data_IF_168448365298
#
_entry.id   IF_168448365298
#
_cell.length_a   1.000
_cell.length_b   1.000
_cell.length_c   1.000
_cell.angle_alpha   90.00
_cell.angle_beta   90.00
_cell.angle_gamma   90.00
#
_symmetry.space_group_name_H-M   'P 1'
#
loop_
_entity.id
_entity.type
_entity.pdbx_description
1 polymer ?
#
# COMPACT_ATOMS: atom_id res chain seq x y z
N UNK A 1 -55.18 -67.67 -35.06
CA UNK A 1 -55.75 -67.27 -35.96
C UNK A 1 -55.16 -65.88 -36.53
N UNK A 2 -55.12 -66.34 -37.86
CA UNK A 2 -54.49 -65.61 -38.90
C UNK A 2 -55.00 -64.02 -39.13
N UNK A 3 -54.50 -63.30 -38.67
CA UNK A 3 -55.59 -61.98 -39.11
C UNK A 3 -54.75 -61.72 -41.39
N UNK A 4 -55.72 -61.18 -41.34
CA UNK A 4 -55.33 -60.91 -43.01
C UNK A 4 -55.06 -59.11 -43.04
N UNK A 5 -54.43 -58.98 -43.39
CA UNK A 5 -54.03 -57.31 -43.14
C UNK A 5 -54.81 -56.94 -44.86
N UNK A 6 -55.26 -55.93 -44.78
CA UNK A 6 -56.23 -55.39 -46.45
C UNK A 6 -54.70 -54.03 -46.17
N UNK A 7 -54.75 -54.31 -47.97
CA UNK A 7 -54.21 -53.42 -48.40
C UNK A 7 -55.07 -52.14 -49.09
N UNK A 8 -54.64 -51.00 -48.51
CA UNK A 8 -55.55 -50.09 -48.61
C UNK A 8 -54.80 -49.78 -50.55
N UNK A 9 -56.04 -50.41 -51.43
CA UNK A 9 -55.80 -49.61 -52.58
C UNK A 9 -56.29 -47.96 -52.53
N UNK A 10 -55.28 -47.51 -52.86
CA UNK A 10 -54.95 -45.78 -53.10
C UNK A 10 -56.43 -45.82 -54.42
N UNK A 11 -57.37 -45.18 -54.02
CA UNK A 11 -57.94 -44.40 -55.48
C UNK A 11 -56.71 -43.44 -56.35
N UNK A 12 -56.98 -43.98 -57.05
CA UNK A 12 -55.72 -43.34 -58.13
C UNK A 12 -56.28 -41.58 -58.60
N UNK A 13 -57.85 -42.08 -58.69
CA UNK A 13 -58.69 -41.07 -59.00
C UNK A 13 -59.44 -40.26 -58.09
N UNK A 14 -58.84 -39.20 -57.10
CA UNK A 14 -59.92 -38.42 -56.24
C UNK A 14 -60.47 -37.76 -56.98
N UNK A 15 -61.52 -36.60 -56.33
CA UNK A 15 -62.29 -36.06 -57.36
C UNK A 15 -61.75 -34.19 -56.99
N UNK A 16 -60.43 -34.66 -56.26
CA UNK A 16 -59.65 -33.54 -56.18
C UNK A 16 -58.81 -33.56 -57.39
N UNK A 17 -58.29 -34.76 -57.63
CA UNK A 17 -57.31 -35.07 -59.04
C UNK A 17 -57.95 -34.32 -59.90
N UNK A 18 -59.87 -35.44 -60.44
CA UNK A 18 -60.35 -34.47 -61.58
C UNK A 18 -60.41 -33.22 -61.55
N UNK A 19 -60.79 -32.65 -60.51
CA UNK A 19 -61.32 -31.27 -60.87
C UNK A 19 -59.80 -29.95 -61.19
N UNK A 20 -58.61 -30.72 -60.44
CA UNK A 20 -57.44 -30.36 -60.98
C UNK A 20 -57.02 -30.29 -62.54
N UNK A 21 -57.04 -31.71 -62.77
CA UNK A 21 -57.24 -31.90 -64.38
C UNK A 21 -57.84 -31.18 -65.64
N UNK A 22 -58.94 -30.49 -65.46
CA UNK A 22 -60.30 -30.07 -65.91
C UNK A 22 -59.96 -28.17 -65.59
N UNK A 23 -59.17 -27.68 -64.47
CA UNK A 23 -58.31 -26.38 -64.60
C UNK A 23 -57.69 -26.65 -65.44
N UNK A 24 -57.51 -25.40 -66.54
CA UNK A 24 -56.45 -25.35 -67.52
C UNK A 24 -55.18 -24.54 -66.95
N UNK A 25 -55.40 -23.62 -65.34
CA UNK A 25 -54.58 -22.71 -64.50
C UNK A 25 -53.91 -23.85 -64.14
N UNK A 26 -54.07 -24.98 -62.91
CA UNK A 26 -53.47 -26.33 -62.82
C UNK A 26 -52.79 -26.89 -63.45
N UNK A 27 -53.18 -27.29 -64.76
CA UNK A 27 -52.69 -28.06 -65.76
C UNK A 27 -52.11 -27.49 -66.20
N UNK A 28 -51.17 -26.07 -66.88
CA UNK A 28 -50.21 -25.45 -66.87
C UNK A 28 -49.35 -25.23 -65.69
N UNK A 29 -49.32 -24.86 -64.66
CA UNK A 29 -48.82 -25.12 -63.39
C UNK A 29 -48.45 -26.34 -63.39
N UNK A 30 -48.82 -27.75 -63.17
CA UNK A 30 -47.95 -28.43 -63.35
C UNK A 30 -47.47 -29.27 -64.74
N UNK A 31 -48.10 -29.18 -65.49
CA UNK A 31 -46.75 -29.14 -66.99
C UNK A 31 -46.04 -27.99 -66.82
N UNK A 32 -45.83 -26.69 -66.36
CA UNK A 32 -44.58 -26.22 -66.50
C UNK A 32 -43.53 -26.73 -65.28
N UNK A 33 -44.29 -27.01 -63.98
CA UNK A 33 -43.44 -27.63 -62.94
C UNK A 33 -42.63 -29.22 -63.08
N UNK A 34 -43.10 -30.12 -64.08
CA UNK A 34 -42.15 -31.02 -64.21
C UNK A 34 -42.17 -30.82 -65.79
N UNK A 35 -41.82 -29.49 -66.62
CA UNK A 35 -41.24 -28.98 -68.20
C UNK A 35 -39.42 -29.95 -67.68
N UNK A 36 -38.74 -31.03 -68.09
CA UNK A 36 -37.74 -31.15 -67.86
C UNK A 36 -37.16 -31.45 -69.72
N UNK A 37 -36.96 -29.91 -70.19
CA UNK A 37 -35.98 -29.86 -71.67
C UNK A 37 -34.92 -29.07 -71.24
N UNK A 38 -33.67 -29.60 -71.98
CA UNK A 38 -33.00 -28.96 -72.01
C UNK A 38 -31.94 -28.94 -70.63
N UNK A 39 -31.20 -27.71 -70.45
CA UNK A 39 -30.71 -27.94 -69.12
C UNK A 39 -30.98 -26.77 -68.16
N UNK A 40 -32.39 -26.36 -68.05
CA UNK A 40 -33.29 -25.76 -67.40
C UNK A 40 -34.24 -26.73 -66.29
N UNK A 41 -33.85 -26.80 -65.28
CA UNK A 41 -34.81 -27.29 -64.54
C UNK A 41 -35.97 -26.38 -63.34
N UNK A 42 -36.99 -26.81 -63.78
CA UNK A 42 -38.15 -25.44 -62.57
C UNK A 42 -38.48 -26.92 -61.42
N UNK A 43 -36.90 -26.67 -60.09
CA UNK A 43 -37.26 -27.03 -59.11
C UNK A 43 -38.45 -26.31 -58.58
N UNK A 44 -39.74 -26.78 -57.87
CA UNK A 44 -40.72 -26.07 -57.65
C UNK A 44 -40.66 -25.54 -56.46
N UNK A 45 -39.12 -25.80 -55.32
CA UNK A 45 -39.03 -25.28 -54.25
C UNK A 45 -37.97 -25.45 -53.76
N UNK A 46 -36.91 -24.64 -53.79
CA UNK A 46 -35.95 -24.50 -52.80
C UNK A 46 -35.17 -22.95 -53.40
N UNK A 47 -35.37 -22.19 -52.54
CA UNK A 47 -34.70 -20.71 -52.80
C UNK A 47 -33.52 -21.21 -52.85
N UNK A 48 -32.59 -21.16 -53.75
CA UNK A 48 -30.97 -21.62 -53.77
C UNK A 48 -30.03 -20.91 -52.99
N UNK A 49 -30.76 -20.10 -52.08
CA UNK A 49 -30.01 -19.26 -51.18
C UNK A 49 -30.46 -19.89 -49.41
N UNK A 50 -31.43 -20.73 -49.27
CA UNK A 50 -31.83 -21.36 -48.07
C UNK A 50 -31.55 -22.87 -48.37
N UNK A 51 -30.59 -22.91 -46.91
CA UNK A 51 -30.09 -24.14 -46.43
C UNK A 51 -30.95 -25.31 -46.04
N UNK A 52 -31.07 -26.22 -46.85
CA UNK A 52 -31.91 -27.73 -46.77
C UNK A 52 -31.64 -28.10 -45.03
N UNK A 53 -32.74 -28.18 -44.74
CA UNK A 53 -33.16 -28.63 -43.00
C UNK A 53 -32.12 -29.72 -42.59
N UNK A 54 -31.76 -31.03 -43.32
CA UNK A 54 -30.78 -32.00 -43.27
C UNK A 54 -29.50 -31.33 -43.33
N UNK A 55 -29.45 -30.44 -43.94
CA UNK A 55 -27.93 -30.13 -44.66
C UNK A 55 -27.50 -29.42 -43.07
N UNK A 56 -25.94 -29.59 -43.14
CA UNK A 56 -24.70 -29.37 -41.84
C UNK A 56 -24.63 -27.99 -41.28
N UNK A 57 -25.29 -27.30 -42.31
CA UNK A 57 -25.29 -25.92 -42.13
C UNK A 57 -26.58 -25.25 -41.70
N UNK A 58 -27.89 -25.91 -41.59
CA UNK A 58 -28.76 -25.34 -41.32
C UNK A 58 -29.11 -24.87 -40.21
N UNK A 59 -29.20 -23.96 -39.37
CA UNK A 59 -29.70 -23.25 -38.23
C UNK A 59 -31.30 -22.48 -38.26
N UNK A 60 -32.08 -23.12 -37.61
CA UNK A 60 -33.18 -22.57 -37.57
C UNK A 60 -32.87 -21.13 -36.93
N UNK A 61 -33.92 -20.24 -37.46
CA UNK A 61 -33.82 -18.94 -37.60
C UNK A 61 -34.06 -18.11 -35.89
N UNK A 62 -35.13 -19.29 -35.07
CA UNK A 62 -34.45 -19.00 -33.60
C UNK A 62 -32.99 -18.84 -33.41
N UNK A 63 -32.47 -19.56 -33.58
CA UNK A 63 -31.05 -19.93 -32.77
C UNK A 63 -30.10 -18.97 -33.70
N UNK A 64 -30.55 -18.55 -34.93
CA UNK A 64 -29.64 -17.68 -36.26
C UNK A 64 -29.61 -16.33 -35.36
N UNK A 65 -30.54 -15.91 -34.78
CA UNK A 65 -30.66 -14.47 -34.31
C UNK A 65 -30.97 -15.12 -32.74
N UNK A 66 -29.39 -14.17 -32.24
CA UNK A 66 -29.39 -14.13 -30.67
C UNK A 66 -29.65 -13.18 -29.86
N UNK A 67 -31.42 -13.85 -29.28
CA UNK A 67 -32.34 -13.35 -28.51
C UNK A 67 -32.00 -12.56 -27.33
N UNK A 68 -31.29 -12.87 -26.91
CA UNK A 68 -30.77 -12.55 -25.45
C UNK A 68 -29.80 -11.54 -25.42
N UNK A 69 -29.68 -10.19 -26.11
CA UNK A 69 -28.41 -9.57 -25.93
C UNK A 69 -28.69 -8.67 -24.44
N UNK A 70 -29.48 -8.94 -23.85
CA UNK A 70 -29.49 -8.51 -22.07
C UNK A 70 -28.27 -9.40 -21.54
N UNK A 71 -28.37 -10.67 -21.46
CA UNK A 71 -27.70 -11.63 -20.95
C UNK A 71 -25.96 -11.03 -21.45
N UNK A 72 -25.63 -11.10 -22.87
CA UNK A 72 -24.59 -11.25 -23.50
C UNK A 72 -23.86 -9.98 -22.63
N UNK A 73 -24.39 -8.44 -22.62
CA UNK A 73 -24.16 -7.15 -21.53
C UNK A 73 -24.15 -7.40 -20.64
N UNK A 74 -24.58 -7.87 -19.57
CA UNK A 74 -24.67 -8.60 -18.44
C UNK A 74 -23.18 -9.19 -18.14
N UNK A 75 -23.10 -10.46 -19.03
CA UNK A 75 -21.96 -11.29 -18.47
C UNK A 75 -20.80 -10.85 -18.73
N UNK A 76 -20.82 -10.10 -20.21
CA UNK A 76 -19.36 -8.94 -20.48
C UNK A 76 -19.07 -7.90 -19.26
N UNK A 77 -20.29 -7.11 -18.53
CA UNK A 77 -20.20 -6.36 -17.55
C UNK A 77 -19.49 -7.33 -16.07
N UNK A 78 -20.05 -7.98 -16.00
CA UNK A 78 -19.79 -9.12 -14.75
C UNK A 78 -18.04 -9.80 -14.72
N UNK A 79 -17.49 -9.93 -15.76
CA UNK A 79 -16.34 -10.24 -16.20
C UNK A 79 -15.50 -8.75 -16.39
N UNK A 80 -16.01 -7.69 -16.37
CA UNK A 80 -15.31 -6.71 -16.48
C UNK A 80 -15.40 -6.24 -14.60
N UNK A 81 -16.04 -6.58 -14.01
CA UNK A 81 -16.09 -6.39 -12.29
C UNK A 81 -15.43 -7.13 -12.14
N UNK A 82 -15.60 -8.55 -12.32
CA UNK A 82 -14.32 -9.71 -11.78
C UNK A 82 -13.21 -9.37 -12.14
N UNK A 83 -12.84 -9.17 -13.28
CA UNK A 83 -11.16 -8.74 -13.51
C UNK A 83 -10.82 -7.46 -12.55
N UNK A 84 -11.71 -6.17 -12.24
CA UNK A 84 -11.85 -5.27 -11.35
C UNK A 84 -11.38 -5.72 -9.96
N UNK A 85 -11.90 -6.38 -10.02
CA UNK A 85 -12.12 -7.47 -7.97
C UNK A 85 -10.65 -8.10 -8.16
N UNK A 86 -10.19 -9.12 -8.68
CA UNK A 86 -9.42 -9.62 -9.35
C UNK A 86 -7.76 -9.08 -8.90
N UNK A 87 -7.71 -7.69 -9.49
CA UNK A 87 -6.62 -7.00 -9.59
C UNK A 87 -6.37 -6.30 -8.38
N UNK A 88 -7.71 -5.30 -7.66
CA UNK A 88 -7.91 -4.85 -6.70
C UNK A 88 -7.37 -5.38 -5.46
N UNK A 89 -8.14 -6.94 -5.04
CA UNK A 89 -7.58 -8.44 -4.48
C UNK A 89 -6.24 -8.43 -4.07
N UNK A 90 -5.24 -8.55 -5.66
CA UNK A 90 -4.18 -8.81 -5.79
C UNK A 90 -3.16 -8.04 -5.44
N UNK A 91 -3.40 -6.49 -5.61
CA UNK A 91 -2.67 -5.65 -5.04
C UNK A 91 -2.71 -5.62 -3.49
N UNK A 92 -4.06 -5.82 -3.08
CA UNK A 92 -4.20 -5.47 -1.34
C UNK A 92 -3.08 -6.62 -0.49
N UNK A 93 -3.35 -7.67 -1.47
CA UNK A 93 -2.62 -9.28 -1.28
C UNK A 93 -1.33 -9.04 -1.10
N UNK A 94 -0.27 -8.24 -2.02
CA UNK A 94 0.93 -7.94 -2.20
C UNK A 94 0.93 -6.90 -0.91
N UNK A 95 0.39 -6.25 -1.44
CA UNK A 95 0.77 -4.99 -0.02
C UNK A 95 0.65 -5.45 1.49
N UNK A 96 -0.20 -6.65 2.01
CA UNK A 96 0.00 -7.10 2.89
C UNK A 96 1.20 -7.74 3.44
N UNK A 97 1.60 -8.45 2.15
CA UNK A 97 2.60 -9.56 2.21
C UNK A 97 3.80 -8.58 2.67
N UNK A 98 4.15 -7.56 1.39
CA UNK A 98 4.88 -6.61 1.75
C UNK A 98 4.98 -6.18 3.13
N UNK A 99 4.08 -5.84 3.88
CA UNK A 99 4.38 -5.08 4.94
C UNK A 99 4.33 -6.05 6.18
N UNK A 100 4.07 -7.47 6.30
CA UNK A 100 4.65 -8.29 6.95
C UNK A 100 5.84 -9.10 6.83
N UNK A 101 6.38 -9.18 5.67
CA UNK A 101 8.04 -9.31 5.25
C UNK A 101 8.99 -8.17 6.21
N UNK A 102 8.36 -6.70 5.63
CA UNK A 102 9.19 -5.66 6.74
C UNK A 102 8.95 -5.76 8.01
N UNK A 103 7.78 -6.18 8.63
CA UNK A 103 7.24 -6.38 9.66
C UNK A 103 8.49 -7.34 10.70
N UNK A 104 8.69 -8.30 10.08
CA UNK A 104 9.37 -9.66 10.44
C UNK A 104 10.76 -9.08 10.32
N UNK A 105 11.27 -8.59 9.23
CA UNK A 105 12.26 -8.13 9.40
C UNK A 105 13.23 -7.09 10.14
N UNK A 106 11.76 -5.78 10.65
CA UNK A 106 12.49 -5.35 12.01
C UNK A 106 12.29 -6.09 12.98
N UNK A 107 11.41 -6.66 13.18
CA UNK A 107 11.51 -7.65 14.84
C UNK A 107 12.65 -8.63 14.92
N UNK A 108 13.43 -9.06 13.71
CA UNK A 108 14.86 -9.94 13.75
C UNK A 108 15.30 -8.77 13.99
N UNK A 109 15.71 -7.51 13.26
CA UNK A 109 16.72 -6.57 13.53
C UNK A 109 16.60 -5.90 15.12
N UNK A 110 15.37 -5.86 15.40
CA UNK A 110 15.10 -5.37 16.95
C UNK A 110 15.91 -6.38 17.86
N UNK A 111 15.42 -7.46 17.99
CA UNK A 111 16.31 -8.87 18.45
C UNK A 111 17.26 -8.95 18.59
N UNK A 112 17.79 -9.02 17.25
CA UNK A 112 19.85 -8.90 17.35
C UNK A 112 20.02 -7.67 18.02
N UNK A 113 19.49 -6.55 18.05
CA UNK A 113 19.92 -5.15 18.50
C UNK A 113 20.06 -5.42 19.89
N UNK A 114 19.06 -6.02 20.46
CA UNK A 114 18.48 -6.38 21.54
C UNK A 114 19.56 -7.18 22.58
N UNK A 115 19.75 -8.14 21.53
CA UNK A 115 20.72 -9.39 22.02
C UNK A 115 21.73 -8.79 22.45
N UNK A 116 22.76 -7.99 21.05
CA UNK A 116 23.95 -7.39 21.14
C UNK A 116 23.98 -6.25 22.63
N UNK A 117 22.94 -5.50 22.56
CA UNK A 117 22.73 -4.77 23.48
C UNK A 117 23.14 -5.40 25.03
N UNK A 118 22.37 -6.23 25.21
CA UNK A 118 22.28 -7.15 26.61
C UNK A 118 23.59 -8.08 26.98
N UNK A 119 24.32 -8.30 25.35
CA UNK A 119 25.26 -8.95 25.78
C UNK A 119 26.86 -7.79 26.23
N UNK A 120 26.30 -6.12 25.62
CA UNK A 120 27.22 -5.38 25.94
C UNK A 120 27.02 -4.91 27.69
N UNK A 121 26.09 -5.33 28.21
CA UNK A 121 25.14 -4.79 29.24
C UNK A 121 26.90 -5.42 30.40
N UNK A 122 27.26 -4.58 30.85
CA UNK A 122 28.29 -5.03 32.02
C UNK A 122 29.84 -5.62 31.32
N UNK A 123 29.95 -5.58 30.07
CA UNK A 123 30.85 -5.20 29.60
C UNK A 123 31.63 -3.84 28.76
N UNK A 124 30.98 -3.07 28.88
CA UNK A 124 31.19 -1.75 28.76
C UNK A 124 32.15 -0.49 29.69
N UNK A 125 33.13 -0.49 29.33
CA UNK A 125 33.99 0.49 30.25
C UNK A 125 33.23 1.79 30.18
N UNK A 126 32.64 2.22 31.00
CA UNK A 126 31.97 3.54 30.77
C UNK A 126 33.12 4.87 30.71
N UNK A 127 33.02 5.27 29.78
CA UNK A 127 34.33 6.89 29.28
C UNK A 127 33.45 7.43 30.68
N UNK A 128 34.03 7.17 31.73
CA UNK A 128 34.31 8.42 32.73
C UNK A 128 34.93 9.55 32.42
N UNK A 129 33.99 10.74 32.09
CA UNK A 129 34.71 11.53 32.05
C UNK A 129 35.46 12.10 33.08
N UNK A 130 36.79 12.67 32.61
CA UNK A 130 37.58 13.41 33.31
C UNK A 130 37.28 14.50 34.46
N UNK A 131 36.17 14.73 34.32
CA UNK A 131 35.58 15.58 35.23
C UNK A 131 34.74 15.18 36.64
N UNK A 132 34.93 15.02 37.35
CA UNK A 132 34.43 14.53 39.03
C UNK A 132 33.17 14.95 39.26
N UNK A 133 32.18 15.06 38.12
CA UNK A 133 30.74 15.63 37.77
C UNK A 133 30.39 14.65 36.70
N UNK A 134 28.61 14.42 37.01
CA UNK A 134 28.25 13.84 35.68
C UNK A 134 27.68 15.12 34.70
N UNK A 135 27.95 15.56 33.60
CA UNK A 135 27.74 16.20 32.53
C UNK A 135 26.44 16.35 32.26
N UNK A 136 25.48 15.45 32.63
CA UNK A 136 24.20 15.58 32.39
C UNK A 136 23.28 16.53 33.87
N UNK A 137 23.72 15.39 34.92
CA UNK A 137 22.89 16.05 35.91
C UNK A 137 23.71 17.29 36.57
N UNK A 138 24.78 17.56 36.56
CA UNK A 138 26.15 18.42 36.65
C UNK A 138 26.28 18.14 38.15
N UNK A 139 25.83 17.40 38.78
CA UNK A 139 26.15 16.71 40.11
C UNK A 139 27.41 15.83 40.00
N UNK A 140 28.23 16.60 41.41
CA UNK A 140 29.42 15.46 41.62
C UNK A 140 29.29 13.94 41.82
N UNK A 141 29.99 13.15 41.34
CA UNK A 141 29.71 11.37 41.11
C UNK A 141 30.47 11.04 42.90
N UNK A 142 30.94 12.00 43.31
CA UNK A 142 31.33 11.38 44.90
C UNK A 142 31.42 12.62 45.92
N UNK A 143 30.75 12.32 46.87
CA UNK A 143 30.82 13.10 48.34
C UNK A 143 31.88 14.02 48.22
N UNK A 144 33.09 13.46 48.27
CA UNK A 144 34.68 14.19 48.58
C UNK A 144 35.13 14.78 47.27
N UNK A 145 34.26 14.16 45.77
CA UNK A 145 35.09 15.31 44.85
C UNK A 145 34.15 16.44 44.65
N UNK A 146 32.39 15.94 45.44
CA UNK A 146 32.01 17.18 45.81
C UNK A 146 32.45 18.45 46.51
N UNK A 147 33.17 18.56 47.61
CA UNK A 147 33.63 19.12 48.52
C UNK A 147 34.69 19.93 48.09
N UNK A 148 35.69 19.33 47.24
CA UNK A 148 36.84 19.38 46.32
C UNK A 148 36.38 20.83 45.39
N UNK A 149 35.47 20.39 44.71
CA UNK A 149 34.77 21.20 43.51
C UNK A 149 34.55 22.69 44.00
N UNK A 150 33.38 22.40 45.52
CA UNK A 150 32.86 23.48 45.85
C UNK A 150 33.49 24.33 45.95
N UNK A 151 34.71 23.80 46.68
CA UNK A 151 35.79 24.57 47.05
C UNK A 151 36.65 25.95 46.24
N UNK A 152 36.84 24.97 45.06
CA UNK A 152 37.09 25.37 43.87
C UNK A 152 36.71 26.45 43.10
N UNK A 153 35.12 26.37 42.67
CA UNK A 153 34.50 27.07 42.64
C UNK A 153 34.16 28.07 43.84
N UNK A 154 34.00 28.12 44.59
CA UNK A 154 34.60 29.16 45.69
C UNK A 154 36.02 30.00 45.58
N UNK A 155 36.70 29.40 45.27
CA UNK A 155 38.03 30.38 45.19
C UNK A 155 38.23 31.05 43.69
N UNK A 156 37.53 30.33 42.93
CA UNK A 156 37.27 31.28 41.66
C UNK A 156 36.57 32.33 41.46
N UNK A 157 35.22 31.85 42.43
CA UNK A 157 34.93 33.25 42.70
C UNK A 157 35.43 34.18 43.41
N UNK A 158 36.37 33.73 44.73
CA UNK A 158 37.05 34.74 45.31
C UNK A 158 37.85 35.83 44.47
N UNK A 159 38.66 35.13 43.99
CA UNK A 159 39.65 35.50 42.68
C UNK A 159 39.06 36.61 42.01
N UNK A 160 38.27 36.27 41.61
CA UNK A 160 37.41 37.22 40.59
C UNK A 160 36.61 38.48 41.45
N UNK A 161 36.19 38.25 42.08
CA UNK A 161 35.85 39.40 43.08
C UNK A 161 36.78 40.34 43.53
N UNK A 162 37.73 39.62 43.97
CA UNK A 162 39.54 40.21 44.28
C UNK A 162 39.91 41.25 43.15
N UNK A 163 40.00 40.50 42.06
CA UNK A 163 40.71 41.69 40.70
C UNK A 163 39.66 42.17 40.47
N UNK A 164 38.55 42.22 40.62
CA UNK A 164 37.23 43.23 40.21
C UNK A 164 37.08 44.37 41.17
N UNK A 165 37.58 44.24 42.52
CA UNK A 165 38.10 45.40 43.61
C UNK A 165 39.42 46.02 43.44
N UNK A 166 40.55 45.53 43.00
CA UNK A 166 41.75 45.75 42.51
C UNK A 166 41.59 46.53 41.23
N UNK A 167 40.56 46.67 40.05
CA UNK A 167 40.36 46.75 38.92
C UNK A 167 39.74 47.72 39.41
N UNK A 168 39.00 47.87 39.77
CA UNK A 168 37.99 49.54 39.97
C UNK A 168 38.41 50.12 41.15
N UNK A 169 39.51 49.80 42.24
CA UNK A 169 40.52 50.53 42.90
C UNK A 169 41.72 51.31 42.10
N UNK A 170 41.76 50.92 41.16
CA UNK A 170 42.92 51.41 39.45
C UNK A 170 42.06 52.16 38.78
N UNK A 171 41.03 51.84 38.72
CA UNK A 171 40.31 52.09 37.43
C UNK A 171 39.54 53.94 38.09
N UNK A 172 39.28 54.00 39.22
CA UNK A 172 38.78 55.30 39.75
C UNK A 172 39.65 55.52 40.88
N UNK A 173 41.25 56.25 40.47
CA UNK A 173 41.92 56.49 41.85
C UNK A 173 40.91 58.17 42.66
N UNK A 174 39.64 58.66 42.10
CA UNK A 174 39.81 59.98 42.72
C UNK A 174 38.06 59.70 43.19
N UNK A 175 37.53 58.50 43.16
CA UNK A 175 35.87 58.13 43.83
C UNK A 175 34.95 58.54 43.35
N UNK A 176 34.96 59.63 41.95
CA UNK A 176 34.05 60.22 41.62
C UNK A 176 34.06 59.34 40.29
N UNK A 177 32.83 60.07 39.57
CA UNK A 177 32.56 60.01 37.94
C UNK A 177 33.25 61.15 37.25
N UNK A 178 34.40 60.37 36.29
CA UNK A 178 35.26 62.06 35.61
C UNK A 178 33.93 63.21 34.46
N UNK A 179 33.28 61.98 34.42
CA UNK A 179 32.31 63.00 33.54
C UNK A 179 31.31 63.46 33.96
N UNK A 180 30.66 62.78 34.88
CA UNK A 180 29.56 63.81 36.00
C UNK A 180 29.41 64.49 37.06
N UNK A 181 30.80 63.95 37.96
CA UNK A 181 31.28 64.31 39.41
C UNK A 181 30.64 63.43 40.60
N UNK A 182 29.33 63.03 40.01
CA UNK A 182 28.76 61.70 41.06
C UNK A 182 29.34 60.78 41.71
N UNK A 183 29.30 60.35 42.96
CA UNK A 183 30.38 59.39 43.89
C UNK A 183 29.71 57.81 43.12
N UNK A 184 31.14 57.61 42.38
CA UNK A 184 31.04 56.07 41.31
C UNK A 184 30.41 55.23 43.25
N UNK A 185 29.43 53.80 41.97
CA UNK A 185 28.65 52.82 42.83
C UNK A 185 29.31 52.23 43.97
N UNK A 186 28.72 52.05 44.95
CA UNK A 186 29.63 50.64 45.98
C UNK A 186 30.70 50.01 45.57
N UNK A 187 31.65 49.50 45.85
CA UNK A 187 32.73 48.92 45.59
C UNK A 187 32.32 47.33 45.47
N UNK A 188 33.44 46.62 45.05
CA UNK A 188 32.64 45.51 44.65
C UNK A 188 32.99 44.53 46.32
N UNK A 189 31.71 43.56 46.30
CA UNK A 189 31.51 42.73 47.57
C UNK A 189 32.40 42.04 47.26
N UNK A 190 33.59 41.83 48.06
CA UNK A 190 34.71 40.90 48.20
C UNK A 190 33.92 39.35 49.46
N UNK A 191 33.86 38.44 48.55
CA UNK A 191 33.49 37.02 49.55
C UNK A 191 34.32 36.50 50.53
N UNK A 192 34.35 36.19 51.88
CA UNK A 192 35.40 35.63 52.40
C UNK A 192 36.44 34.67 51.70
N UNK A 193 37.36 34.72 51.97
CA UNK A 193 38.09 33.67 51.26
C UNK A 193 37.84 32.41 51.98
N UNK A 194 37.82 30.96 50.74
CA UNK A 194 37.08 29.92 51.27
C UNK A 194 38.52 29.51 52.36
N UNK A 195 37.99 28.69 53.38
CA UNK A 195 38.83 27.46 53.69
C UNK A 195 39.40 26.51 52.88
N UNK A 196 40.94 25.94 53.49
CA UNK A 196 40.71 24.69 52.28
C UNK A 196 40.68 23.80 53.08
N UNK A 197 39.80 22.53 52.11
CA UNK A 197 39.16 21.27 52.50
C UNK A 197 40.16 20.61 53.02
N UNK A 198 40.45 20.05 54.36
CA UNK A 198 41.67 18.85 55.01
C UNK A 198 41.54 18.17 53.74
N UNK A 199 42.67 17.66 52.89
CA UNK A 199 42.81 16.88 52.08
C UNK A 199 43.42 15.84 53.15
N UNK A 200 42.99 14.39 52.74
CA UNK A 200 43.48 13.37 53.22
C UNK A 200 44.51 13.21 52.37
N UNK A 201 45.58 13.60 52.95
CA UNK A 201 46.88 13.29 52.22
C UNK A 201 46.86 11.60 51.75
N UNK A 202 47.59 11.63 50.16
CA UNK A 202 48.55 11.02 49.60
C UNK A 202 47.97 9.18 49.71
N UNK A 203 47.43 8.75 49.10
CA UNK A 203 46.61 7.69 49.12
C UNK A 203 47.45 7.20 47.68
N UNK A 204 48.57 7.25 47.48
CA UNK A 204 49.60 6.36 46.54
C UNK A 204 50.03 5.62 46.75
N UNK A 205 49.42 4.19 46.92
CA UNK A 205 50.07 2.83 46.24
C UNK A 205 49.34 1.96 45.74
#
# INVERSE_FOLDING_TARGET
MSQKEFHALQLQNSREKRQAERDRHALERSRLANRKEGFQRHSPSTNPLEVLETAVGYIPDSKRLHGDAAGEEKAMRDLELAKRQLITEKKRNNCMEREQALQKQRELEYEKEKQKQEARLGSEKKNRGLTGYDIITKQPLDPEQRKLQTYEDQVRAYRGAVRADILYQRGSSTGCNPITGEPLPQRVVVPPKPSPVPSQTNKFY
#
